data_IF_414902214604
#
_entry.id   IF_414902214604
#
_cell.length_a   1.000
_cell.length_b   1.000
_cell.length_c   1.000
_cell.angle_alpha   90.00
_cell.angle_beta   90.00
_cell.angle_gamma   90.00
#
_symmetry.space_group_name_H-M   'P 1'
#
loop_
_entity.id
_entity.type
_entity.pdbx_description
1 polymer ?
#
# COMPACT_ATOMS: atom_id res chain seq x y z
N UNK A 1 -15.06 24.51 0.53
CA UNK A 1 -14.80 23.66 -0.73
C UNK A 1 -14.04 22.69 0.42
N UNK A 2 -14.26 21.26 0.57
CA UNK A 2 -13.64 20.18 1.05
C UNK A 2 -12.47 19.95 0.49
N UNK A 3 -10.93 19.69 1.62
CA UNK A 3 -9.67 19.61 1.33
C UNK A 3 -9.05 18.31 1.80
N UNK A 4 -8.78 17.67 0.72
CA UNK A 4 -7.65 16.56 0.89
C UNK A 4 -6.16 16.87 0.48
N UNK A 5 -5.43 16.65 1.52
CA UNK A 5 -4.00 16.99 1.23
C UNK A 5 -3.01 15.66 1.38
N UNK A 6 -2.43 15.07 -0.10
CA UNK A 6 -2.28 14.31 -0.04
C UNK A 6 -0.55 13.65 -0.55
N UNK A 7 0.04 13.20 0.58
CA UNK A 7 1.79 12.76 0.38
C UNK A 7 1.93 11.82 -0.20
N UNK A 8 2.58 11.83 -1.58
CA UNK A 8 3.35 10.72 -1.91
C UNK A 8 2.24 10.83 -3.46
N UNK A 9 1.97 11.73 -3.91
CA UNK A 9 0.96 11.39 -5.32
C UNK A 9 1.89 10.33 -6.63
N UNK A 10 1.66 9.28 -6.11
CA UNK A 10 2.46 8.59 -7.18
C UNK A 10 1.34 7.70 -7.91
N UNK A 11 1.62 6.71 -8.76
CA UNK A 11 0.82 5.68 -9.28
C UNK A 11 -0.18 5.17 -8.70
N UNK A 12 -0.11 4.46 -7.17
CA UNK A 12 -0.71 3.89 -6.58
C UNK A 12 -1.75 4.78 -5.75
N UNK A 13 -1.53 5.93 -5.46
CA UNK A 13 -2.44 7.24 -5.19
C UNK A 13 -3.36 7.41 -6.39
N UNK A 14 -2.91 7.56 -7.75
CA UNK A 14 -3.45 7.79 -8.58
C UNK A 14 -4.56 7.11 -9.17
N UNK A 15 -3.92 5.78 -8.82
CA UNK A 15 -5.74 4.38 -9.16
C UNK A 15 -6.24 4.45 -7.83
N UNK A 16 -5.75 4.48 -6.89
CA UNK A 16 -6.66 4.20 -5.41
C UNK A 16 -7.75 5.60 -4.99
N UNK A 17 -6.76 6.35 -4.17
CA UNK A 17 -7.45 7.75 -3.29
C UNK A 17 -8.36 8.41 -4.56
N UNK A 18 -7.58 8.98 -5.76
CA UNK A 18 -7.72 9.82 -6.53
C UNK A 18 -9.21 9.08 -7.31
N UNK A 19 -8.99 7.69 -7.54
CA UNK A 19 -10.13 7.35 -8.35
C UNK A 19 -11.65 6.98 -7.51
N UNK A 20 -11.14 6.53 -6.42
CA UNK A 20 -12.65 6.63 -5.13
C UNK A 20 -12.94 8.51 -4.94
N UNK A 21 -12.19 9.26 -4.90
CA UNK A 21 -12.49 10.26 -4.79
C UNK A 21 -13.65 11.27 -6.04
N UNK A 22 -12.75 10.92 -7.20
CA UNK A 22 -13.50 10.69 -8.57
C UNK A 22 -14.89 10.53 -8.43
N UNK A 23 -15.04 9.40 -8.16
CA UNK A 23 -16.30 8.47 -7.73
C UNK A 23 -17.16 9.07 -7.21
N UNK A 24 -16.83 9.67 -5.92
CA UNK A 24 -16.80 10.24 -4.96
C UNK A 24 -18.11 11.19 -5.46
N UNK A 25 -17.61 11.85 -5.87
CA UNK A 25 -17.64 13.19 -6.94
C UNK A 25 -18.17 14.20 -5.61
N UNK A 26 -19.16 15.31 -5.55
CA UNK A 26 -19.38 16.43 -4.97
C UNK A 26 -18.00 17.33 -5.04
N UNK A 27 -17.72 18.25 -4.15
CA UNK A 27 -16.98 19.33 -3.75
C UNK A 27 -15.36 18.96 -3.00
N UNK A 28 -15.19 17.86 -3.01
CA UNK A 28 -13.81 17.62 -2.57
C UNK A 28 -13.09 17.48 -3.61
N UNK A 29 -11.97 18.09 -2.99
CA UNK A 29 -10.18 18.66 -4.16
C UNK A 29 -9.14 18.21 -3.72
N UNK A 30 -8.21 17.45 -4.44
CA UNK A 30 -6.72 16.70 -3.75
C UNK A 30 -5.87 18.22 -4.03
N UNK A 31 -5.15 18.56 -2.73
CA UNK A 31 -3.79 19.17 -2.81
C UNK A 31 -2.51 18.02 -3.02
N UNK A 32 -2.27 17.85 -4.04
CA UNK A 32 -0.92 16.19 -3.96
C UNK A 32 0.35 17.27 -3.30
N UNK A 33 1.37 16.54 -2.62
CA UNK A 33 2.51 17.05 -1.64
C UNK A 33 3.48 16.11 -1.89
N UNK A 34 4.73 16.18 -3.22
CA UNK A 34 5.61 15.38 -3.52
C UNK A 34 6.81 16.12 -2.92
N UNK A 35 7.45 14.78 -1.94
CA UNK A 35 8.72 15.23 -0.97
C UNK A 35 10.00 15.65 -1.60
N UNK A 36 10.17 14.77 -2.77
CA UNK A 36 11.34 14.53 -3.36
C UNK A 36 11.39 15.02 -4.78
N UNK A 37 10.71 14.72 -5.53
CA UNK A 37 10.26 14.44 -7.34
C UNK A 37 9.38 15.01 -8.06
N UNK A 38 9.96 15.95 -9.03
CA UNK A 38 8.64 17.28 -9.37
C UNK A 38 8.21 16.34 -10.62
N UNK A 39 8.33 14.94 -11.05
CA UNK A 39 8.43 14.57 -12.14
C UNK A 39 6.63 14.48 -12.45
N UNK A 40 6.13 13.92 -11.21
CA UNK A 40 4.31 13.94 -11.18
C UNK A 40 4.06 15.26 -11.53
N UNK A 41 4.22 16.25 -10.78
CA UNK A 41 3.71 17.72 -10.64
C UNK A 41 3.90 18.10 -12.09
N UNK A 42 5.07 18.31 -12.77
CA UNK A 42 5.25 18.75 -14.10
C UNK A 42 4.84 18.08 -15.03
N UNK A 43 4.35 16.44 -15.16
CA UNK A 43 3.96 15.84 -15.76
C UNK A 43 2.22 16.17 -15.99
N UNK A 44 1.55 16.16 -14.80
CA UNK A 44 0.33 16.61 -14.73
C UNK A 44 -0.06 17.92 -14.56
N UNK A 45 0.65 18.79 -14.43
CA UNK A 45 0.83 20.49 -14.73
C UNK A 45 0.05 20.58 -16.44
N UNK A 46 1.07 19.82 -16.78
CA UNK A 46 1.37 20.51 -18.40
C UNK A 46 -0.29 19.98 -18.99
N UNK A 47 -1.23 19.12 -17.77
CA UNK A 47 -2.61 18.51 -18.90
C UNK A 47 -3.86 19.35 -17.74
N UNK A 48 -3.33 20.52 -16.72
CA UNK A 48 -4.95 20.74 -15.93
C UNK A 48 -4.49 19.77 -14.52
N UNK A 49 -4.19 19.16 -14.46
CA UNK A 49 -4.07 17.86 -13.20
C UNK A 49 -5.18 16.48 -13.56
N UNK A 50 -5.14 16.49 -15.23
CA UNK A 50 -6.11 15.43 -15.21
C UNK A 50 -5.23 14.64 -15.99
N UNK A 51 -5.84 13.18 -15.96
CA UNK A 51 -5.13 12.12 -16.66
C UNK A 51 -6.34 11.04 -16.52
N UNK A 52 -5.80 10.17 -17.54
CA UNK A 52 -6.21 8.51 -17.64
C UNK A 52 -6.10 7.42 -17.12
N UNK A 53 -6.82 7.22 -16.59
CA UNK A 53 -6.78 6.03 -15.36
C UNK A 53 -7.10 4.71 -16.53
N UNK A 54 -6.37 3.32 -17.32
CA UNK A 54 -6.56 2.64 -18.00
C UNK A 54 -6.89 1.75 -17.00
N UNK A 55 -8.01 1.27 -16.64
CA UNK A 55 -8.64 0.16 -15.99
C UNK A 55 -8.49 -1.16 -16.96
N UNK A 56 -7.77 -2.38 -16.57
CA UNK A 56 -7.98 -3.99 -17.28
C UNK A 56 -8.88 -3.75 -17.20
N UNK A 57 -9.55 -4.35 -18.45
CA UNK A 57 -10.54 -5.23 -18.72
C UNK A 57 -12.10 -4.21 -18.75
N UNK A 58 -12.12 -3.12 -18.74
CA UNK A 58 -13.48 -1.97 -18.36
C UNK A 58 -13.28 -1.08 -19.36
N UNK A 59 -11.74 -0.16 -19.59
CA UNK A 59 -11.54 1.18 -20.75
C UNK A 59 -10.59 1.76 -19.66
N UNK A 60 -10.63 3.29 -20.41
CA UNK A 60 -10.38 4.29 -20.08
C UNK A 60 -11.12 5.31 -18.84
N UNK A 61 -10.72 5.78 -18.18
CA UNK A 61 -11.78 6.87 -17.43
C UNK A 61 -10.15 7.87 -16.61
N UNK A 62 -11.34 9.32 -17.47
CA UNK A 62 -10.56 10.50 -16.58
C UNK A 62 -10.51 10.99 -15.58
N UNK A 63 -9.35 11.08 -15.13
CA UNK A 63 -9.35 11.50 -13.25
C UNK A 63 -9.09 12.88 -13.87
N UNK A 64 -9.79 14.07 -12.62
CA UNK A 64 -9.73 15.00 -12.75
C UNK A 64 -10.24 15.84 -10.93
N UNK A 65 -9.70 15.13 -10.48
CA UNK A 65 -9.94 15.85 -8.95
C UNK A 65 -8.97 16.46 -7.60
N UNK A 66 -7.47 16.58 -8.83
CA UNK A 66 -6.32 17.10 -8.36
C UNK A 66 -6.29 18.69 -8.79
N UNK A 67 -6.00 19.47 -7.57
CA UNK A 67 -6.11 21.17 -7.91
C UNK A 67 -4.72 21.33 -8.22
N UNK A 68 -3.83 21.26 -7.50
CA UNK A 68 -2.47 21.53 -7.61
C UNK A 68 -1.64 20.33 -6.98
N UNK A 69 -0.38 20.45 -7.13
CA UNK A 69 0.98 19.43 -6.12
C UNK A 69 1.98 20.63 -5.89
N UNK A 70 2.09 20.40 -5.00
CA UNK A 70 3.29 21.08 -3.85
C UNK A 70 4.14 20.21 -3.63
N UNK A 71 5.45 20.76 -3.76
CA UNK A 71 6.75 20.17 -3.91
C UNK A 71 7.51 20.62 -2.44
N UNK A 72 8.01 19.92 -1.50
CA UNK A 72 8.83 20.05 -0.14
C UNK A 72 10.40 20.73 -0.37
N UNK A 73 11.00 20.47 -1.72
CA UNK A 73 11.78 21.29 -2.34
C UNK A 73 11.52 22.81 -2.81
N UNK A 74 10.52 23.22 -2.84
CA UNK A 74 10.23 24.62 -3.17
C UNK A 74 9.65 25.47 -1.92
N UNK A 75 9.62 24.85 -0.69
CA UNK A 75 9.23 25.28 0.52
C UNK A 75 8.52 24.73 0.75
N UNK A 76 8.49 24.70 2.83
CA UNK A 76 7.41 24.27 3.27
C UNK A 76 6.23 24.95 3.97
N UNK A 77 6.32 26.32 3.71
CA UNK A 77 4.93 27.19 3.99
C UNK A 77 3.84 27.11 3.08
N UNK A 78 3.71 26.45 1.82
CA UNK A 78 2.84 26.30 0.85
C UNK A 78 1.80 24.82 1.56
N UNK A 79 2.77 24.32 1.92
CA UNK A 79 2.12 22.65 2.04
C UNK A 79 1.55 23.20 3.65
N UNK A 80 2.20 23.41 4.29
CA UNK A 80 1.74 23.54 5.85
C UNK A 80 0.15 24.70 5.61
N UNK A 81 0.06 25.77 4.75
CA UNK A 81 -0.90 26.33 4.95
C UNK A 81 -1.97 25.31 4.31
N UNK A 82 -1.71 24.62 3.05
CA UNK A 82 -2.58 23.81 2.57
C UNK A 82 -3.55 22.78 3.80
N UNK A 83 -1.63 21.95 4.73
CA UNK A 83 -2.95 21.16 5.61
C UNK A 83 -3.31 22.07 6.36
N UNK A 84 -3.12 22.98 7.01
CA UNK A 84 -3.97 23.96 7.65
C UNK A 84 -5.57 23.74 7.75
N UNK A 85 -5.92 24.10 6.37
CA UNK A 85 -7.32 24.00 5.96
C UNK A 85 -7.79 22.74 5.35
N UNK A 86 -6.64 21.41 5.62
CA UNK A 86 -7.45 19.70 4.94
C UNK A 86 -8.49 19.69 6.07
N UNK A 87 -8.92 19.18 5.55
CA UNK A 87 -9.92 18.10 6.24
C UNK A 87 -10.11 16.29 6.71
N UNK A 88 -8.59 16.13 5.43
CA UNK A 88 -7.97 14.68 5.53
C UNK A 88 -6.80 14.82 4.99
N UNK A 89 -5.74 15.01 6.01
CA UNK A 89 -4.53 15.18 5.51
C UNK A 89 -3.82 13.48 5.17
N UNK A 90 -3.66 12.60 3.91
CA UNK A 90 -3.43 11.51 3.29
C UNK A 90 -2.19 11.21 3.02
N UNK A 91 -1.50 9.81 3.33
CA UNK A 91 -0.26 9.39 2.65
C UNK A 91 -0.53 7.82 2.04
N UNK A 92 0.83 7.91 1.10
CA UNK A 92 1.39 7.27 0.04
C UNK A 92 2.84 7.39 0.08
N UNK A 93 3.72 6.74 1.30
CA UNK A 93 4.89 7.16 1.06
C UNK A 93 5.71 5.80 1.14
N UNK A 94 5.03 4.45 1.32
CA UNK A 94 5.95 3.68 1.73
C UNK A 94 6.42 3.40 2.86
N UNK A 95 6.67 2.38 3.32
CA UNK A 95 7.20 1.58 4.80
C UNK A 95 8.59 2.61 4.98
N UNK A 96 9.29 2.55 4.13
CA UNK A 96 10.20 3.64 4.10
C UNK A 96 10.06 5.54 4.64
N UNK A 97 9.03 5.54 4.49
CA UNK A 97 9.14 6.99 4.40
C UNK A 97 8.03 7.09 6.00
N UNK A 98 7.52 6.41 6.61
CA UNK A 98 7.93 6.23 8.12
C UNK A 98 9.27 6.64 8.74
N UNK A 99 9.88 6.31 8.60
CA UNK A 99 11.57 5.99 9.21
C UNK A 99 11.28 5.30 10.43
N UNK A 100 11.21 4.34 10.54
CA UNK A 100 11.02 3.22 11.60
C UNK A 100 12.57 2.66 11.82
N UNK A 101 12.74 2.21 13.11
CA UNK A 101 13.62 1.34 13.44
C UNK A 101 13.35 -0.33 13.01
N UNK A 102 14.27 -1.08 13.15
CA UNK A 102 13.29 -3.20 12.93
C UNK A 102 13.01 -2.58 14.53
N UNK A 103 12.29 -2.31 15.43
CA UNK A 103 11.10 -2.28 16.63
C UNK A 103 10.01 -1.60 16.39
N UNK A 104 10.42 -0.92 15.28
CA UNK A 104 8.76 -0.11 14.64
C UNK A 104 8.39 0.83 15.64
N UNK A 105 10.11 1.96 16.49
CA UNK A 105 9.59 3.21 17.03
C UNK A 105 10.31 3.91 15.70
N UNK A 106 10.31 5.67 15.55
CA UNK A 106 10.44 6.35 14.74
C UNK A 106 12.28 6.01 15.21
N UNK A 107 12.80 6.40 14.26
CA UNK A 107 14.30 6.34 14.32
C UNK A 107 14.77 8.23 14.17
N UNK A 108 15.07 8.18 15.51
CA UNK A 108 15.62 9.97 15.25
C UNK A 108 16.91 10.03 14.90
N UNK A 109 17.57 8.52 14.30
CA UNK A 109 19.11 9.06 14.03
C UNK A 109 18.73 8.62 12.09
N UNK A 110 17.36 8.62 11.93
CA UNK A 110 17.84 8.96 10.50
C UNK A 110 17.55 10.18 10.01
N UNK A 111 18.71 10.12 8.97
CA UNK A 111 19.11 11.28 8.67
C UNK A 111 17.98 12.74 8.14
N UNK A 112 17.05 12.35 7.63
CA UNK A 112 15.49 12.74 7.05
C UNK A 112 14.71 13.40 8.51
N UNK A 113 14.67 12.25 9.51
CA UNK A 113 14.49 12.63 10.86
C UNK A 113 15.03 13.96 11.70
N UNK A 114 16.23 13.49 11.79
CA UNK A 114 17.45 14.58 12.61
C UNK A 114 17.42 15.67 12.18
N UNK A 115 17.38 15.81 10.57
CA UNK A 115 17.51 17.28 10.33
C UNK A 115 15.88 17.85 10.39
N UNK A 116 14.86 17.47 10.30
CA UNK A 116 13.22 17.54 10.77
C UNK A 116 13.71 18.73 12.17
N UNK A 117 14.13 17.11 13.24
CA UNK A 117 14.56 17.45 14.52
C UNK A 117 15.38 19.56 14.48
N UNK A 118 15.77 19.49 13.97
CA UNK A 118 16.71 21.33 13.55
C UNK A 118 16.54 21.82 13.32
N UNK A 119 14.64 22.01 13.16
CA UNK A 119 13.87 23.03 12.18
C UNK A 119 13.90 22.75 10.83
N UNK A 120 13.78 23.91 10.17
CA UNK A 120 13.40 24.08 8.62
C UNK A 120 14.31 23.77 7.65
N UNK A 121 14.16 23.47 6.42
CA UNK A 121 12.75 22.83 5.99
C UNK A 121 12.49 21.76 6.75
N UNK A 122 11.56 20.87 6.44
CA UNK A 122 10.95 20.11 6.51
C UNK A 122 10.85 18.88 5.38
N UNK A 123 11.50 17.55 5.56
CA UNK A 123 11.88 16.72 4.51
C UNK A 123 10.73 15.45 5.11
N UNK A 124 10.20 15.13 5.94
CA UNK A 124 9.57 13.71 6.47
C UNK A 124 8.17 14.43 6.18
N UNK A 125 6.81 13.13 5.83
CA UNK A 125 5.68 13.37 6.23
C UNK A 125 5.73 13.79 7.71
N UNK A 126 6.40 12.87 8.54
CA UNK A 126 6.15 12.82 9.84
C UNK A 126 6.21 14.40 10.69
N UNK A 127 7.57 15.03 10.26
CA UNK A 127 7.66 16.60 10.38
C UNK A 127 7.03 17.07 10.22
N UNK A 128 6.00 16.83 8.89
CA UNK A 128 4.75 18.27 8.51
C UNK A 128 3.37 17.72 8.80
N UNK A 129 3.14 16.29 9.74
CA UNK A 129 2.25 15.97 10.12
C UNK A 129 2.45 16.82 11.85
N UNK A 130 3.56 16.61 12.31
CA UNK A 130 3.84 16.82 13.26
C UNK A 130 4.06 18.60 13.58
N UNK A 131 4.61 19.58 12.88
CA UNK A 131 4.06 20.59 12.99
C UNK A 131 2.82 21.02 12.35
N UNK A 132 2.11 20.80 11.95
CA UNK A 132 0.74 20.94 11.53
C UNK A 132 0.15 20.84 12.61
N UNK A 133 -0.06 19.50 13.27
CA UNK A 133 -0.65 19.69 14.36
C UNK A 133 -0.15 20.16 15.81
N UNK A 134 0.84 21.11 15.90
CA UNK A 134 0.91 21.74 16.52
C UNK A 134 0.65 23.20 16.82
N UNK A 135 0.16 23.46 15.35
CA UNK A 135 -0.15 25.06 15.46
C UNK A 135 -2.12 24.99 15.28
N UNK A 136 -2.73 23.55 14.71
CA UNK A 136 -4.05 23.06 14.60
C UNK A 136 -5.11 23.60 15.58
N UNK A 137 -5.74 24.41 15.05
CA UNK A 137 -7.08 24.98 15.88
C UNK A 137 -8.30 24.08 15.63
N UNK A 138 -8.13 22.93 14.25
CA UNK A 138 -9.66 22.75 13.86
C UNK A 138 -9.29 21.17 14.03
N UNK A 139 -10.32 20.25 13.96
CA UNK A 139 -10.04 19.06 13.52
C UNK A 139 -9.47 18.25 12.48
N UNK A 140 -8.84 17.34 12.28
CA UNK A 140 -8.55 16.52 11.32
C UNK A 140 -7.92 14.72 10.79
N UNK A 141 -8.37 14.42 9.85
CA UNK A 141 -8.36 13.19 10.02
C UNK A 141 -6.55 12.37 9.00
N UNK A 142 -5.87 12.08 9.56
CA UNK A 142 -4.65 11.46 9.07
C UNK A 142 -5.08 10.02 8.97
N UNK A 143 -4.71 10.06 7.64
CA UNK A 143 -5.30 8.90 6.67
C UNK A 143 -4.05 7.85 5.80
N UNK A 144 -3.61 6.98 6.42
CA UNK A 144 -2.55 6.62 5.74
C UNK A 144 -3.37 5.85 4.54
N UNK A 145 -2.59 5.39 3.26
CA UNK A 145 -3.12 4.39 2.35
C UNK A 145 -1.85 3.52 2.15
N UNK A 146 -1.22 3.27 2.71
CA UNK A 146 0.31 2.21 2.54
C UNK A 146 -0.03 1.30 2.66
N UNK A 147 0.47 0.39 1.85
CA UNK A 147 0.22 -1.60 2.66
C UNK A 147 1.31 -1.90 3.69
N UNK A 148 0.65 -1.37 4.87
CA UNK A 148 0.63 -1.70 5.65
C UNK A 148 0.29 -1.81 7.05
N UNK A 149 0.32 -3.37 7.68
CA UNK A 149 -0.62 -3.37 8.95
C UNK A 149 -0.71 -2.20 9.92
N UNK A 150 -1.64 -1.81 10.04
CA UNK A 150 -1.68 -0.94 11.65
C UNK A 150 -1.34 0.05 11.21
N UNK A 151 -1.58 0.67 9.93
CA UNK A 151 -0.87 1.65 9.65
C UNK A 151 -1.20 3.35 10.24
N UNK A 152 -2.43 3.32 10.47
CA UNK A 152 -2.58 4.86 11.48
C UNK A 152 -2.30 4.52 12.52
N UNK A 153 -2.09 3.74 13.39
CA UNK A 153 -1.45 3.34 14.74
C UNK A 153 0.04 3.48 14.72
N UNK A 154 0.53 3.28 13.69
CA UNK A 154 2.62 3.43 13.46
C UNK A 154 2.54 4.29 12.66
N UNK A 155 1.85 5.52 11.90
CA UNK A 155 1.82 7.22 12.10
C UNK A 155 1.70 7.54 12.90
N UNK A 156 0.66 7.83 13.66
CA UNK A 156 -0.27 8.20 14.87
C UNK A 156 1.88 8.32 15.84
N UNK A 157 2.14 6.72 16.13
CA UNK A 157 3.50 6.67 17.56
C UNK A 157 4.61 7.58 16.65
N UNK A 158 4.56 7.00 15.61
CA UNK A 158 6.07 7.99 14.91
C UNK A 158 5.69 9.55 15.05
N UNK A 159 4.64 10.31 14.43
CA UNK A 159 4.27 11.80 15.00
C UNK A 159 4.43 11.98 16.55
N UNK A 160 3.77 11.26 17.05
CA UNK A 160 3.71 11.75 18.71
C UNK A 160 5.23 11.49 19.37
N UNK A 161 6.42 10.46 18.94
CA UNK A 161 7.38 10.04 19.18
C UNK A 161 8.59 11.42 18.76
N UNK A 162 8.17 11.99 17.89
CA UNK A 162 9.18 13.20 16.90
C UNK A 162 8.65 14.62 17.52
N UNK A 163 6.88 14.08 17.63
CA UNK A 163 6.58 15.86 18.36
C UNK A 163 7.35 15.92 19.68
N UNK A 164 7.31 14.90 20.36
CA UNK A 164 8.30 14.84 21.79
C UNK A 164 9.81 15.18 21.87
N UNK A 165 10.65 14.56 20.40
CA UNK A 165 11.56 14.56 20.18
C UNK A 165 11.80 16.45 20.16
N UNK A 166 10.57 16.73 19.44
CA UNK A 166 10.77 18.56 18.52
C UNK A 166 10.24 19.27 20.13
N UNK A 167 10.01 19.02 20.80
CA UNK A 167 9.27 19.60 21.94
C UNK A 167 8.10 20.32 21.80
N UNK A 168 7.42 19.78 20.31
CA UNK A 168 6.36 20.32 20.33
C UNK A 168 4.94 19.78 21.41
N UNK A 169 4.23 20.97 21.53
CA UNK A 169 3.14 20.51 22.12
C UNK A 169 1.74 20.64 21.20
N UNK A 170 0.80 19.27 20.97
CA UNK A 170 -0.02 19.52 20.52
C UNK A 170 -1.41 18.70 21.27
N UNK A 171 -2.38 19.28 20.47
CA UNK A 171 -3.84 19.09 20.79
C UNK A 171 -4.47 17.63 19.92
N UNK A 172 -3.96 16.51 20.95
CA UNK A 172 -4.11 15.01 20.01
C UNK A 172 -5.75 14.91 20.20
N UNK A 173 -6.71 15.69 20.90
CA UNK A 173 -8.26 15.18 20.36
C UNK A 173 -8.47 16.02 19.30
N UNK A 174 -8.03 16.81 18.57
CA UNK A 174 -8.12 17.22 17.11
C UNK A 174 -7.99 16.65 16.06
N UNK A 175 -7.19 15.01 16.06
CA UNK A 175 -6.08 14.41 15.20
C UNK A 175 -7.07 13.32 15.53
N UNK A 176 -7.17 12.49 14.24
CA UNK A 176 -8.01 11.00 14.35
C UNK A 176 -6.82 9.83 13.01
N UNK A 177 -6.71 9.26 13.60
CA UNK A 177 -5.42 8.12 12.58
C UNK A 177 -6.07 7.05 12.31
N UNK A 178 -6.99 6.67 11.83
CA UNK A 178 -7.64 5.55 11.35
C UNK A 178 -7.09 4.72 10.56
N UNK A 179 -6.96 3.27 11.25
CA UNK A 179 -6.18 2.22 10.20
C UNK A 179 -7.03 1.81 9.10
N UNK A 180 -6.43 1.72 7.99
CA UNK A 180 -6.84 1.53 6.92
C UNK A 180 -6.04 0.15 5.86
N UNK A 181 -6.95 -0.54 5.24
CA UNK A 181 -6.88 -1.74 4.09
C UNK A 181 -6.77 -1.14 3.13
N UNK A 182 -6.06 -1.34 2.20
CA UNK A 182 -5.74 -0.95 0.83
C UNK A 182 -5.69 -2.11 -0.19
N UNK A 183 -6.17 -2.29 -1.33
CA UNK A 183 -5.90 -3.34 -2.02
C UNK A 183 -6.16 -3.03 -3.61
N UNK A 184 -5.45 -2.93 -4.44
CA UNK A 184 -5.24 -2.65 -5.81
C UNK A 184 -4.33 -2.84 -6.33
N UNK A 185 -4.00 -3.86 -7.44
CA UNK A 185 -2.69 -3.81 -8.22
C UNK A 185 -2.58 -2.75 -9.18
N UNK A 186 -1.51 -2.04 -9.20
CA UNK A 186 -0.98 -0.81 -10.13
C UNK A 186 0.42 -0.93 -10.75
N UNK A 187 0.05 -1.32 -11.65
CA UNK A 187 1.85 -1.96 -12.60
C UNK A 187 2.38 -0.66 -12.55
N UNK A 188 3.82 -0.94 -13.16
CA UNK A 188 4.34 0.89 -13.85
C UNK A 188 3.81 0.37 -15.18
N UNK A 189 3.69 1.91 -15.30
CA UNK A 189 3.11 3.00 -16.50
C UNK A 189 4.07 2.38 -17.64
N UNK A 190 3.96 1.67 -18.59
CA UNK A 190 4.62 1.54 -20.08
C UNK A 190 4.48 2.35 -20.84
N UNK A 191 5.25 2.97 -22.05
CA UNK A 191 5.32 3.29 -23.50
C UNK A 191 3.82 3.05 -24.35
N UNK A 192 3.38 2.06 -23.79
CA UNK A 192 2.64 1.28 -24.57
C UNK A 192 1.14 1.78 -23.97
N UNK A 193 0.95 1.65 -22.76
CA UNK A 193 -0.19 2.59 -21.63
C UNK A 193 -0.06 3.98 -22.25
N UNK A 194 0.87 4.95 -22.27
CA UNK A 194 0.73 5.77 -22.72
C UNK A 194 0.27 6.09 -23.97
N UNK A 195 0.56 5.55 -24.88
CA UNK A 195 0.35 5.83 -26.40
C UNK A 195 -1.47 4.93 -26.79
N UNK A 196 -1.84 4.15 -26.00
CA UNK A 196 -3.11 3.55 -26.00
C UNK A 196 -4.05 4.92 -25.35
N UNK A 197 -3.73 5.47 -24.13
CA UNK A 197 -4.60 6.50 -23.54
C UNK A 197 -4.12 7.65 -24.35
N UNK A 198 -3.54 8.08 -24.86
CA UNK A 198 -2.55 9.64 -25.33
C UNK A 198 -2.59 10.33 -24.34
N UNK A 199 -2.01 9.75 -23.05
CA UNK A 199 -1.38 10.40 -21.87
C UNK A 199 -0.48 9.79 -21.30
N UNK A 200 0.62 10.99 -21.83
CA UNK A 200 2.04 10.62 -20.86
C UNK A 200 1.89 10.11 -19.41
N UNK A 201 1.03 10.83 -18.37
CA UNK A 201 0.66 10.62 -17.31
C UNK A 201 -0.08 9.54 -17.10
N UNK A 202 -0.85 8.87 -18.23
CA UNK A 202 -1.72 7.90 -17.69
C UNK A 202 -1.14 6.75 -16.57
N UNK A 203 -2.30 6.04 -15.75
CA UNK A 203 -2.04 4.76 -14.62
C UNK A 203 -3.00 4.08 -15.35
N UNK A 204 -2.15 3.04 -15.55
CA UNK A 204 -2.31 1.11 -15.61
C UNK A 204 -3.29 1.00 -14.04
N UNK A 205 -4.31 -0.03 -13.93
CA UNK A 205 -4.68 -0.40 -12.72
C UNK A 205 -6.21 -1.80 -13.57
N UNK A 206 -5.97 -2.64 -12.09
CA UNK A 206 -7.08 -3.81 -12.75
C UNK A 206 -8.34 -3.48 -11.86
N UNK A 207 -9.18 -3.74 -12.53
CA UNK A 207 -10.51 -3.33 -12.26
C UNK A 207 -10.93 -3.66 -10.54
N UNK A 208 -10.57 -5.07 -10.08
CA UNK A 208 -10.68 -4.97 -8.65
C UNK A 208 -10.27 -3.84 -7.87
N UNK A 209 -10.94 -3.36 -7.00
CA UNK A 209 -10.05 -2.28 -5.69
C UNK A 209 -10.83 -2.68 -4.84
N UNK A 210 -10.14 -2.44 -3.60
CA UNK A 210 -10.89 -2.50 -2.10
C UNK A 210 -10.39 -1.99 -1.42
N UNK A 211 -11.24 -0.82 -0.45
CA UNK A 211 -10.74 0.04 0.66
C UNK A 211 -11.65 -0.58 1.63
N UNK A 212 -10.84 -1.04 2.74
CA UNK A 212 -11.57 -0.58 4.15
C UNK A 212 -10.63 -0.21 5.18
N UNK A 213 -11.76 1.15 5.85
CA UNK A 213 -10.84 1.77 6.86
C UNK A 213 -11.94 2.18 7.99
N UNK A 214 -11.16 2.10 9.27
CA UNK A 214 -11.47 2.58 10.87
C UNK A 214 -12.63 3.56 10.42
N UNK A 215 -13.81 3.66 11.29
CA UNK A 215 -15.08 4.95 11.13
C UNK A 215 -14.61 5.71 12.56
N UNK A 216 -13.25 5.83 12.80
CA UNK A 216 -13.08 6.70 13.35
C UNK A 216 -12.51 8.54 12.80
N UNK A 217 -13.26 8.80 11.92
CA UNK A 217 -12.88 10.11 11.39
C UNK A 217 -12.97 11.73 12.18
N UNK A 218 -12.23 12.10 12.12
CA UNK A 218 -12.30 13.41 13.29
C UNK A 218 -13.34 14.32 12.93
N UNK A 219 -13.65 14.37 11.03
CA UNK A 219 -14.34 15.47 10.72
C UNK A 219 -15.19 14.69 9.29
N UNK A 220 -15.69 15.69 8.25
CA UNK A 220 -16.56 14.87 6.91
C UNK A 220 -15.11 14.49 6.42
N UNK A 221 -16.07 13.64 5.84
CA UNK A 221 -14.93 12.53 4.49
C UNK A 221 -16.09 12.85 3.61
N UNK A 222 -15.38 12.44 2.30
CA UNK A 222 -16.13 11.61 0.68
C UNK A 222 -16.87 10.20 1.11
N UNK A 223 -18.08 10.33 0.59
CA UNK A 223 -18.97 9.32 0.28
C UNK A 223 -17.90 8.57 -1.03
N UNK A 224 -17.48 7.66 -0.21
CA UNK A 224 -16.34 7.05 -1.45
C UNK A 224 -17.09 5.55 -1.61
N UNK A 225 -17.37 5.70 -2.87
CA UNK A 225 -18.23 4.18 -3.14
C UNK A 225 -17.57 2.98 -2.87
N UNK A 226 -18.55 2.10 -2.30
CA UNK A 226 -17.54 0.48 -1.90
C UNK A 226 -16.75 0.58 -0.81
N UNK A 227 -16.49 1.61 -0.56
CA UNK A 227 -15.50 1.67 0.88
C UNK A 227 -15.78 0.82 2.00
N UNK A 228 -15.43 0.05 2.40
CA UNK A 228 -16.24 -0.30 4.09
C UNK A 228 -15.55 0.19 5.23
N UNK A 229 -16.81 0.97 5.76
CA UNK A 229 -16.04 1.58 7.02
C UNK A 229 -16.40 0.81 8.27
N UNK A 230 -15.42 0.42 8.78
CA UNK A 230 -15.62 -0.61 9.96
C UNK A 230 -15.02 -0.56 11.54
N UNK A 231 -15.70 -0.89 12.53
CA UNK A 231 -14.99 -0.61 13.76
C UNK A 231 -13.48 -1.27 14.31
N UNK A 232 -12.83 -2.17 13.12
CA UNK A 232 -11.90 -2.52 13.13
C UNK A 232 -11.28 -3.26 12.12
N UNK A 233 -10.39 -2.67 11.41
CA UNK A 233 -9.88 -3.41 10.22
C UNK A 233 -8.91 -4.90 9.98
N UNK A 234 -8.18 -4.88 11.22
CA UNK A 234 -7.22 -5.97 11.56
C UNK A 234 -7.63 -7.34 11.06
N UNK A 235 -9.01 -8.07 10.58
CA UNK A 235 -9.58 -9.02 9.74
C UNK A 235 -9.54 -8.53 8.95
N UNK A 236 -9.74 -7.86 8.17
CA UNK A 236 -9.46 -7.05 6.55
C UNK A 236 -8.10 -7.88 6.24
N UNK A 237 -6.85 -6.80 7.14
CA UNK A 237 -5.83 -7.43 6.91
C UNK A 237 -5.08 -8.47 6.63
N UNK A 238 -5.78 -9.40 8.01
CA UNK A 238 -5.01 -10.43 8.22
C UNK A 238 -5.95 -11.41 6.93
N UNK A 239 -7.10 -11.40 6.49
CA UNK A 239 -7.84 -12.36 5.27
C UNK A 239 -6.53 -11.32 3.94
N UNK A 240 -6.68 -10.48 3.83
CA UNK A 240 -5.24 -10.24 2.83
C UNK A 240 -3.86 -10.32 2.91
N UNK A 241 -3.51 -10.51 3.80
CA UNK A 241 -2.28 -11.05 3.88
C UNK A 241 -2.05 -12.59 4.26
N UNK A 242 -2.98 -13.37 4.79
CA UNK A 242 -3.21 -14.87 4.61
C UNK A 242 -3.27 -15.19 3.11
N UNK A 243 -4.21 -14.79 3.11
CA UNK A 243 -5.12 -15.46 1.66
C UNK A 243 -4.29 -15.23 0.59
N UNK A 244 -4.66 -13.73 -0.14
CA UNK A 244 -3.77 -13.13 -0.94
C UNK A 244 -2.17 -13.34 -1.06
N UNK A 245 -1.88 -12.57 -0.22
CA UNK A 245 -0.30 -12.51 -0.17
C UNK A 245 0.11 -13.96 0.01
N UNK A 246 0.01 -14.87 1.06
CA UNK A 246 0.20 -16.33 0.80
C UNK A 246 -0.09 -16.78 -0.48
N UNK A 247 -0.89 -16.95 -0.93
CA UNK A 247 -0.96 -17.59 -2.47
C UNK A 247 -0.18 -16.97 -3.30
N UNK A 248 0.07 -15.88 -3.33
CA UNK A 248 1.15 -15.50 -4.04
C UNK A 248 2.34 -15.57 -3.79
N UNK A 249 2.74 -15.44 -2.64
CA UNK A 249 4.21 -16.15 -2.28
C UNK A 249 4.65 -18.00 -2.13
N UNK A 250 3.11 -18.50 -2.08
CA UNK A 250 3.04 -19.90 -3.31
C UNK A 250 3.21 -20.16 -4.41
N UNK A 251 2.29 -19.52 -5.07
CA UNK A 251 2.49 -19.32 -6.68
C UNK A 251 4.09 -18.82 -7.09
N UNK A 252 4.51 -17.84 -6.39
CA UNK A 252 5.79 -17.77 -6.85
C UNK A 252 6.66 -18.30 -6.64
N UNK A 253 6.85 -19.26 -5.36
CA UNK A 253 8.12 -20.08 -5.54
C UNK A 253 7.83 -21.62 -6.32
N UNK A 254 6.73 -22.28 -5.62
CA UNK A 254 5.83 -23.04 -6.76
C UNK A 254 6.10 -23.24 -8.33
N UNK A 255 5.66 -21.86 -8.84
CA UNK A 255 5.96 -21.50 -10.09
C UNK A 255 7.10 -21.29 -10.82
N UNK A 256 7.82 -20.50 -10.05
CA UNK A 256 9.27 -20.48 -10.51
C UNK A 256 9.78 -21.89 -10.31
N UNK A 257 10.32 -23.15 -9.96
CA UNK A 257 10.32 -24.20 -9.98
C UNK A 257 9.53 -25.47 -10.90
N UNK A 258 8.74 -24.28 -11.67
CA UNK A 258 8.32 -25.11 -12.80
C UNK A 258 8.54 -24.67 -14.06
N UNK A 259 9.06 -23.26 -13.82
CA UNK A 259 9.36 -22.93 -15.18
C UNK A 259 8.33 -21.59 -15.87
N UNK A 260 7.49 -21.10 -15.03
CA UNK A 260 6.78 -20.06 -15.08
C UNK A 260 7.15 -18.73 -14.78
N UNK A 261 6.95 -17.90 -15.32
CA UNK A 261 7.71 -16.06 -15.06
C UNK A 261 6.43 -15.10 -14.67
N UNK A 262 5.14 -15.93 -14.37
CA UNK A 262 3.98 -14.96 -14.66
C UNK A 262 3.12 -15.77 -13.78
N UNK A 263 2.25 -14.80 -13.12
CA UNK A 263 1.00 -15.21 -11.72
C UNK A 263 0.04 -15.63 -12.54
N UNK A 264 -0.39 -15.48 -13.49
CA UNK A 264 -1.59 -16.00 -14.69
C UNK A 264 -0.88 -16.97 -15.49
N UNK A 265 0.55 -17.63 -15.72
CA UNK A 265 1.30 -18.71 -16.35
C UNK A 265 0.71 -20.02 -15.04
N UNK A 266 1.67 -19.36 -13.78
CA UNK A 266 1.42 -20.45 -12.35
C UNK A 266 -0.14 -21.09 -12.16
N UNK A 267 -1.11 -19.88 -12.57
CA UNK A 267 -2.44 -20.26 -12.14
C UNK A 267 -3.01 -21.17 -13.14
N UNK A 268 -2.62 -21.05 -14.38
CA UNK A 268 -3.48 -21.93 -15.33
C UNK A 268 -3.00 -23.46 -15.02
N UNK A 269 -1.79 -23.57 -14.80
CA UNK A 269 -1.78 -25.15 -13.77
C UNK A 269 -2.42 -25.64 -13.20
N UNK A 270 -3.13 -26.74 -13.58
CA UNK A 270 -4.27 -26.62 -12.64
C UNK A 270 -3.76 -28.08 -11.08
N UNK A 271 -2.67 -27.88 -11.18
CA UNK A 271 -2.44 -28.55 -9.37
C UNK A 271 -1.85 -27.32 -9.35
N UNK A 272 -0.90 -26.43 -9.10
CA UNK A 272 -0.83 -25.08 -8.31
C UNK A 272 -2.11 -24.07 -8.38
N UNK A 273 -3.33 -24.16 -9.25
CA UNK A 273 -4.68 -23.74 -9.18
C UNK A 273 -5.04 -24.26 -7.81
N UNK A 274 -5.32 -25.56 -8.02
CA UNK A 274 -5.97 -26.14 -6.82
C UNK A 274 -5.48 -26.30 -5.40
N UNK A 275 -3.53 -26.67 -5.51
CA UNK A 275 -3.11 -25.60 -4.08
C UNK A 275 -3.41 -24.74 -3.89
N UNK A 276 -3.58 -23.61 -4.13
CA UNK A 276 -3.42 -22.25 -4.03
C UNK A 276 -4.84 -21.82 -3.75
N UNK A 277 -5.71 -22.41 -4.30
CA UNK A 277 -7.22 -22.26 -3.94
C UNK A 277 -7.53 -23.42 -2.09
N UNK A 278 -6.75 -24.24 -2.06
CA UNK A 278 -6.43 -25.14 -0.64
C UNK A 278 -6.25 -24.35 0.19
N UNK A 279 -4.75 -23.68 -0.04
CA UNK A 279 -4.46 -22.73 0.87
C UNK A 279 -4.83 -21.59 1.11
N UNK A 280 -5.63 -20.89 0.66
CA UNK A 280 -6.25 -19.89 0.41
C UNK A 280 -7.84 -20.19 1.40
N UNK A 281 -8.41 -21.12 1.79
CA UNK A 281 -9.39 -21.78 1.80
C UNK A 281 -8.89 -22.60 3.30
N UNK A 282 -7.92 -22.59 3.45
CA UNK A 282 -7.30 -23.64 4.51
C UNK A 282 -6.81 -21.90 5.94
N UNK A 283 -5.98 -20.88 5.15
CA UNK A 283 -5.94 -19.77 5.94
C UNK A 283 -7.51 -18.91 5.88
N UNK A 284 -7.74 -19.11 5.39
CA UNK A 284 -9.70 -18.33 5.61
C UNK A 284 -9.95 -18.56 6.70
N UNK A 285 -10.06 -19.81 6.86
CA UNK A 285 -10.57 -20.85 8.07
C UNK A 285 -10.16 -20.41 9.69
N UNK A 286 -8.58 -20.08 9.13
CA UNK A 286 -8.18 -19.09 10.76
C UNK A 286 -8.05 -17.85 10.85
N UNK A 287 -8.98 -17.43 9.95
CA UNK A 287 -9.82 -15.64 10.69
C UNK A 287 -10.70 -15.54 11.48
N UNK A 288 -11.07 -14.34 12.24
CA UNK A 288 -11.76 -14.02 12.84
C UNK A 288 -13.52 -14.70 12.20
N UNK A 289 -13.95 -14.65 13.07
CA UNK A 289 -15.64 -15.49 13.05
C UNK A 289 -16.16 -14.54 11.93
N UNK A 290 -16.50 -13.43 12.41
CA UNK A 290 -17.25 -12.61 11.84
C UNK A 290 -16.81 -12.23 10.03
N UNK A 291 -15.32 -12.43 9.99
CA UNK A 291 -15.27 -12.03 8.36
C UNK A 291 -15.15 -13.91 7.54
N UNK A 292 -15.09 -14.66 8.16
CA UNK A 292 -15.27 -16.12 7.67
C UNK A 292 -16.26 -16.51 6.35
N UNK A 293 -17.25 -16.11 6.61
CA UNK A 293 -18.48 -16.11 5.81
C UNK A 293 -17.62 -15.57 4.25
N UNK A 294 -17.47 -14.28 4.53
CA UNK A 294 -16.44 -13.68 2.87
C UNK A 294 -14.82 -14.77 2.56
N UNK A 295 -14.96 -15.85 3.22
CA UNK A 295 -13.62 -16.71 2.82
C UNK A 295 -14.05 -17.57 1.49
N UNK A 296 -15.09 -17.98 0.88
CA UNK A 296 -15.17 -18.73 -0.26
C UNK A 296 -15.24 -17.61 -1.41
N UNK A 297 -15.94 -16.70 -1.46
CA UNK A 297 -16.11 -15.40 -2.08
C UNK A 297 -14.88 -14.49 -2.53
N UNK A 298 -14.14 -14.18 -1.37
CA UNK A 298 -12.85 -13.67 -1.97
C UNK A 298 -12.29 -15.17 -2.40
N UNK A 299 -11.66 -15.75 -1.98
CA UNK A 299 -10.54 -17.04 -2.46
C UNK A 299 -11.60 -16.82 -4.37
N UNK A 300 -12.35 -17.04 -4.67
CA UNK A 300 -13.22 -17.25 -5.85
C UNK A 300 -12.58 -15.53 -6.47
N UNK A 301 -12.58 -14.50 -6.26
CA UNK A 301 -12.47 -13.10 -6.77
C UNK A 301 -10.50 -13.14 -6.67
N UNK A 302 -9.94 -13.67 -5.80
CA UNK A 302 -8.49 -14.34 -5.86
C UNK A 302 -7.87 -15.30 -7.12
N UNK A 303 -8.79 -15.83 -7.55
CA UNK A 303 -8.30 -17.05 -8.25
C UNK A 303 -8.89 -15.99 -10.14
N UNK A 304 -9.81 -15.40 -10.02
CA UNK A 304 -10.45 -14.37 -11.37
C UNK A 304 -9.14 -13.13 -11.47
N UNK A 305 -8.70 -12.77 -10.44
CA UNK A 305 -7.21 -11.51 -10.55
C UNK A 305 -6.17 -12.42 -10.87
N UNK A 306 -5.89 -13.43 -10.14
CA UNK A 306 -4.37 -14.01 -10.55
C UNK A 306 -4.39 -15.17 -12.37
N UNK A 307 -5.52 -15.17 -12.73
CA UNK A 307 -5.83 -15.10 -14.55
C UNK A 307 -5.92 -14.15 -15.12
N UNK A 308 -5.64 -12.78 -14.81
CA UNK A 308 -5.74 -11.96 -15.61
C UNK A 308 -3.88 -11.73 -16.17
N UNK A 309 -4.10 -11.97 -17.14
CA UNK A 309 -2.29 -12.05 -18.39
C UNK A 309 -2.21 -10.34 -18.30
N UNK A 310 -2.77 -9.42 -18.38
CA UNK A 310 -2.88 -8.08 -18.74
C UNK A 310 -1.94 -7.16 -17.26
N UNK A 311 -2.16 -8.03 -16.18
CA UNK A 311 -1.59 -7.62 -15.15
C UNK A 311 0.13 -8.26 -14.90
N UNK A 312 0.38 -8.87 -15.70
CA UNK A 312 2.01 -9.52 -16.01
C UNK A 312 2.75 -9.18 -15.37
N UNK A 313 2.21 -9.99 -13.48
CA UNK A 313 2.69 -10.01 -12.33
C UNK A 313 3.58 -11.18 -12.15
N UNK A 314 5.53 -10.97 -12.25
CA UNK A 314 6.21 -11.46 -12.28
C UNK A 314 6.70 -12.19 -11.03
N UNK A 315 6.70 -13.30 -11.09
CA UNK A 315 7.12 -14.66 -9.92
C UNK A 315 8.19 -14.15 -9.22
N UNK A 316 8.99 -13.90 -9.57
CA UNK A 316 10.45 -13.45 -9.42
C UNK A 316 10.08 -11.94 -8.33
N UNK A 317 9.70 -11.14 -8.76
CA UNK A 317 9.44 -10.10 -7.85
C UNK A 317 8.73 -10.01 -6.82
N UNK A 318 7.66 -11.14 -6.72
CA UNK A 318 6.83 -11.99 -6.07
C UNK A 318 7.97 -12.44 -4.55
N UNK A 319 8.67 -12.85 -5.24
CA UNK A 319 9.63 -14.04 -4.37
C UNK A 319 10.46 -13.48 -3.92
N UNK A 320 10.95 -11.77 -3.91
CA UNK A 320 11.65 -10.83 -3.31
C UNK A 320 11.58 -11.07 -1.68
N UNK A 321 12.67 -11.45 -0.91
CA UNK A 321 12.15 -10.33 0.68
C UNK A 321 11.50 -11.98 1.33
N UNK A 322 11.64 -13.16 0.86
CA UNK A 322 11.01 -14.45 1.36
C UNK A 322 11.42 -14.76 2.62
N UNK A 323 12.77 -14.07 3.16
CA UNK A 323 12.44 -14.65 5.04
C UNK A 323 11.37 -13.57 5.52
N UNK A 324 11.74 -12.46 5.27
CA UNK A 324 10.63 -11.34 5.68
C UNK A 324 9.45 -11.18 5.71
N UNK A 325 9.07 -11.96 4.34
CA UNK A 325 7.43 -12.08 4.09
C UNK A 325 6.87 -13.53 4.71
N UNK A 326 7.64 -14.16 4.68
CA UNK A 326 6.96 -15.63 4.64
C UNK A 326 5.98 -15.62 6.47
N UNK A 327 7.19 -15.28 7.44
CA UNK A 327 6.92 -15.49 9.13
C UNK A 327 5.67 -14.97 8.97
N UNK A 328 4.86 -13.62 8.60
CA UNK A 328 3.19 -13.22 8.04
C UNK A 328 2.34 -13.87 7.34
N UNK A 329 2.87 -13.86 6.77
CA UNK A 329 1.76 -14.92 5.28
C UNK A 329 1.67 -16.24 5.23
N UNK A 330 2.39 -16.81 5.79
CA UNK A 330 2.56 -18.68 5.90
C UNK A 330 2.47 -18.85 6.92
N UNK A 331 3.84 -19.03 7.48
CA UNK A 331 4.27 -19.35 9.37
C UNK A 331 3.33 -18.96 10.28
N UNK A 332 2.94 -17.47 10.29
CA UNK A 332 2.36 -17.04 11.49
C UNK A 332 0.52 -18.19 11.18
N UNK A 333 0.35 -18.10 10.20
CA UNK A 333 -1.35 -19.10 10.18
C UNK A 333 -0.96 -20.77 9.95
N UNK A 334 0.48 -21.17 9.84
CA UNK A 334 0.89 -22.90 9.97
C UNK A 334 0.61 -22.72 11.38
N UNK A 335 1.15 -21.90 12.29
CA UNK A 335 1.22 -22.16 14.04
C UNK A 335 -0.18 -22.12 14.51
N UNK A 336 -1.27 -22.16 13.76
CA UNK A 336 -2.57 -21.75 14.49
C UNK A 336 -3.44 -23.27 14.15
N UNK A 337 -2.74 -24.31 12.90
CA UNK A 337 -3.05 -25.30 12.33
C UNK A 337 -2.25 -25.93 11.24
N UNK A 338 -1.49 -26.62 11.44
CA UNK A 338 -0.62 -27.32 9.78
C UNK A 338 -1.22 -27.97 9.24
N UNK A 339 -0.83 -27.66 8.22
CA UNK A 339 -1.56 -28.26 6.90
C UNK A 339 -0.63 -28.74 5.74
N UNK A 340 -1.26 -29.76 5.25
CA UNK A 340 -0.18 -30.12 4.38
C UNK A 340 0.35 -29.09 2.45
N UNK A 341 -0.71 -28.33 2.89
CA UNK A 341 -0.60 -27.54 1.54
C UNK A 341 0.28 -26.07 2.02
N UNK A 342 0.28 -25.48 3.37
CA UNK A 342 0.96 -24.94 4.05
C UNK A 342 2.29 -25.08 4.18
N UNK A 343 2.90 -26.48 5.12
CA UNK A 343 4.01 -26.98 4.76
C UNK A 343 4.38 -27.16 3.26
N UNK A 344 3.69 -27.36 2.24
CA UNK A 344 4.18 -27.46 0.96
C UNK A 344 4.75 -25.86 0.28
N UNK A 345 4.21 -25.02 0.57
CA UNK A 345 4.85 -23.45 0.75
C UNK A 345 5.76 -23.44 1.20
N UNK A 346 5.87 -23.28 2.22
CA UNK A 346 7.41 -23.22 3.02
C UNK A 346 8.52 -24.54 2.21
N UNK A 347 8.49 -25.45 1.64
CA UNK A 347 9.31 -25.62 1.27
C UNK A 347 9.48 -25.47 0.06
N UNK A 348 8.47 -25.41 -0.87
CA UNK A 348 8.64 -24.14 -2.30
C UNK A 348 9.22 -23.51 -1.99
N UNK A 349 9.68 -22.33 -0.74
CA UNK A 349 10.33 -21.31 -0.50
C UNK A 349 11.79 -21.75 -0.26
N UNK A 350 11.76 -23.03 0.40
CA UNK A 350 13.24 -23.54 1.14
C UNK A 350 13.72 -24.08 -0.79
N UNK A 351 13.25 -24.70 -1.35
CA UNK A 351 13.47 -25.71 -2.37
C UNK A 351 14.32 -24.17 -3.64
N UNK A 352 13.04 -23.25 -3.38
CA UNK A 352 13.95 -21.88 -4.77
C UNK A 352 15.35 -21.25 -3.88
N UNK A 353 15.25 -21.63 -2.67
CA UNK A 353 16.38 -20.65 -2.05
C UNK A 353 17.48 -21.89 -2.48
N UNK A 354 17.60 -23.08 -2.09
CA UNK A 354 18.48 -24.30 -2.58
C UNK A 354 18.87 -23.85 -3.66
N UNK A 355 17.86 -23.45 -4.83
CA UNK A 355 18.31 -24.09 -6.00
C UNK A 355 18.52 -23.14 -6.52
N UNK A 356 18.38 -21.65 -5.87
CA UNK A 356 19.25 -20.19 -7.26
C UNK A 356 20.81 -20.19 -6.36
N UNK A 357 20.88 -20.98 -4.69
CA UNK A 357 22.21 -21.00 -4.29
C UNK A 357 23.27 -21.88 -5.02
N UNK A 358 22.49 -23.04 -5.90
CA UNK A 358 23.33 -24.35 -6.55
C UNK A 358 23.34 -23.53 -7.62
N UNK A 359 22.46 -22.77 -8.77
CA UNK A 359 22.78 -21.95 -9.60
C UNK A 359 24.15 -20.72 -9.75
N UNK A 360 24.30 -20.61 -8.30
CA UNK A 360 25.11 -19.22 -8.09
C UNK A 360 24.62 -17.92 -8.41
N UNK A 361 23.03 -18.00 -8.60
CA UNK A 361 22.44 -17.00 -8.41
C UNK A 361 21.96 -16.01 -6.61
N UNK A 362 21.96 -14.69 -7.01
CA UNK A 362 21.73 -13.57 -5.31
C UNK A 362 20.75 -14.08 -5.93
N UNK A 363 20.09 -14.59 -4.41
CA UNK A 363 18.77 -14.01 -3.78
C UNK A 363 18.61 -13.08 -3.35
N UNK A 364 17.56 -12.08 -3.67
CA UNK A 364 17.11 -10.82 -3.41
C UNK A 364 16.41 -10.97 -2.63
N UNK A 365 17.22 -10.66 -1.20
CA UNK A 365 16.80 -10.91 0.37
C UNK A 365 18.10 -10.47 1.21
N UNK A 366 17.30 -9.93 2.17
CA UNK A 366 17.99 -9.30 3.41
C UNK A 366 18.99 -10.60 3.97
N UNK A 367 18.19 -11.29 4.21
CA UNK A 367 19.15 -12.93 4.90
C UNK A 367 19.68 -13.81 3.95
N UNK A 368 20.26 -13.33 2.65
CA UNK A 368 20.66 -14.28 1.80
C UNK A 368 21.63 -14.90 2.58
N UNK A 369 22.66 -14.52 3.21
CA UNK A 369 24.10 -14.86 3.29
C UNK A 369 23.85 -16.45 4.26
N UNK A 370 22.54 -16.34 5.48
CA UNK A 370 22.27 -17.09 5.99
C UNK A 370 21.62 -18.00 4.95
N UNK A 371 20.38 -17.96 4.21
CA UNK A 371 19.50 -18.68 3.42
C UNK A 371 20.49 -19.25 2.02
N UNK A 372 21.28 -18.95 2.05
CA UNK A 372 22.76 -19.60 1.20
C UNK A 372 23.24 -20.76 2.13
N UNK A 373 23.06 -20.63 2.99
CA UNK A 373 24.04 -21.70 3.77
C UNK A 373 22.89 -23.15 4.32
N UNK A 374 21.92 -23.39 3.72
CA UNK A 374 20.79 -24.34 3.68
C UNK A 374 21.08 -24.84 2.78
#
# INVERSE_FOLDING_TARGET
MRQIVHFGLGNFARAHLLDYTADAGGDWQVIGVNLRSSTTRDGLAAQDYAYALKVQGVGVKQIKVVNTILLASEGQQPILQAMAHADIISATVTEKGYHLDQHGQLDLQDPVIAADLTGLPLRSLIGFIAHDLAQRDRPVTILSCDNRPGNGDALRQAVQQFAQAAHLTIDWSLARFPNAMVDRITPATTDLIRQECNDPMAVPTEAFREWVIEDCFAGPRPDWPDVQFVQDVRPHELRKLRMLNGAHSFLAYAGLAQGYDFVHEAISDLQLRRQALSLMMEAGATLPQDIQNQVPAYAQALLVRFDNAELAHRLDQIAMDGSQKLPYRILATLRLGATPVMISAVRAWMSYCITQTALGKKLNDPHQELLCTL
#
